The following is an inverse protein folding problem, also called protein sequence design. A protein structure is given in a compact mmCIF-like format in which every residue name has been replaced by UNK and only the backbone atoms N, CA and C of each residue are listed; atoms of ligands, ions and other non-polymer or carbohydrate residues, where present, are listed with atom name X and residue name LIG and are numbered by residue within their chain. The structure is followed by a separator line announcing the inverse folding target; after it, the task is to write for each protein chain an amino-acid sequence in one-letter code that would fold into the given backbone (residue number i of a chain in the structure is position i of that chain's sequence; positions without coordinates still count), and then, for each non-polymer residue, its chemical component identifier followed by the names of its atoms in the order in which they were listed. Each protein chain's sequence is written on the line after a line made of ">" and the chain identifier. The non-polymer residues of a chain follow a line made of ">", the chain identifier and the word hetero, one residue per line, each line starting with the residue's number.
data_IF_941115654929
#
_entry.id   IF_941115654929
#
_cell.length_a   1.000
_cell.length_b   1.000
_cell.length_c   1.000
_cell.angle_alpha   90.00
_cell.angle_beta   90.00
_cell.angle_gamma   90.00
#
_symmetry.space_group_name_H-M   'P 1'
#
loop_
_entity.id
_entity.type
_entity.pdbx_description
1 polymer ?
#
# COMPACT_ATOMS: atom_id res chain seq x y z
N UNK A 1 -7.03 17.79 -26.60
CA UNK A 1 -7.49 18.37 -25.33
C UNK A 1 -8.35 17.87 -24.06
N UNK A 2 -8.52 16.44 -23.59
CA UNK A 2 -9.28 15.79 -23.00
C UNK A 2 -9.10 16.23 -21.32
N UNK A 3 -9.08 17.28 -20.85
CA UNK A 3 -9.96 17.89 -19.25
C UNK A 3 -9.96 16.37 -19.03
N UNK A 4 -9.83 15.92 -18.20
CA UNK A 4 -10.39 14.60 -17.16
C UNK A 4 -9.61 13.79 -16.39
N UNK A 5 -8.71 14.68 -15.05
CA UNK A 5 -7.82 13.85 -14.10
C UNK A 5 -8.10 14.52 -13.18
N UNK A 6 -9.39 14.05 -12.30
CA UNK A 6 -9.89 14.47 -11.36
C UNK A 6 -9.62 13.42 -10.54
N UNK A 7 -8.10 13.19 -10.37
CA UNK A 7 -7.49 11.92 -9.02
C UNK A 7 -7.41 13.17 -8.53
N UNK A 8 -8.47 12.88 -7.43
CA UNK A 8 -8.42 13.94 -6.08
C UNK A 8 -7.44 12.72 -5.20
N UNK A 9 -6.30 12.74 -4.95
CA UNK A 9 -5.47 12.19 -4.55
C UNK A 9 -4.31 11.70 -5.23
N UNK A 10 -3.24 10.79 -4.33
CA UNK A 10 -1.70 10.79 -4.76
C UNK A 10 -1.60 9.43 -5.67
N UNK A 11 -1.13 9.38 -6.97
CA UNK A 11 -1.21 8.11 -7.94
C UNK A 11 -1.10 6.89 -6.70
N UNK A 12 -1.04 5.92 -7.15
CA UNK A 12 -1.28 4.49 -6.94
C UNK A 12 0.40 4.30 -7.09
N UNK A 13 0.89 4.27 -8.14
CA UNK A 13 2.34 3.96 -8.12
C UNK A 13 2.72 4.84 -6.89
N UNK A 14 2.61 6.15 -6.46
CA UNK A 14 3.55 7.01 -5.31
C UNK A 14 2.72 6.63 -4.22
N UNK A 15 1.85 6.10 -3.78
CA UNK A 15 1.38 5.34 -2.85
C UNK A 15 2.14 4.12 -2.61
N UNK A 16 2.59 3.29 -3.53
CA UNK A 16 2.59 2.33 -3.18
C UNK A 16 4.76 2.38 -3.00
N UNK A 17 5.64 3.30 -3.40
CA UNK A 17 6.72 3.79 -3.05
C UNK A 17 6.55 4.43 -2.01
N UNK A 18 5.86 5.21 -1.28
CA UNK A 18 5.83 5.74 -0.20
C UNK A 18 5.44 4.61 0.87
N UNK A 19 4.86 3.83 0.99
CA UNK A 19 4.23 2.58 1.63
C UNK A 19 5.41 1.76 1.95
N UNK A 20 6.02 1.35 0.63
CA UNK A 20 7.13 0.52 1.05
C UNK A 20 8.78 1.01 1.82
N UNK A 21 8.61 2.44 2.04
CA UNK A 21 9.72 3.54 2.22
C UNK A 21 8.96 3.54 3.81
N UNK A 22 7.72 3.58 4.29
CA UNK A 22 7.58 3.45 5.31
C UNK A 22 7.49 2.31 5.76
N UNK A 23 7.09 1.51 5.33
CA UNK A 23 7.40 -0.31 5.81
C UNK A 23 9.00 -0.32 6.15
N UNK A 24 9.59 0.08 5.23
CA UNK A 24 11.22 -0.02 5.62
C UNK A 24 11.50 0.64 6.59
N UNK A 25 11.40 1.63 6.97
CA UNK A 25 11.67 2.31 8.37
C UNK A 25 11.02 1.96 9.40
N UNK A 26 9.74 1.67 9.15
CA UNK A 26 9.32 0.74 10.78
C UNK A 26 8.43 -0.24 9.74
N UNK A 27 8.42 -1.64 9.86
CA UNK A 27 8.01 -2.48 10.17
C UNK A 27 6.90 -2.81 10.56
N UNK A 28 6.07 -2.28 11.71
CA UNK A 28 5.05 -2.24 12.49
C UNK A 28 4.29 -2.04 12.08
N UNK A 29 4.50 -1.00 10.76
CA UNK A 29 3.08 0.08 9.91
C UNK A 29 2.29 -1.08 9.18
N UNK A 30 2.64 -2.59 8.57
CA UNK A 30 1.91 -3.34 7.71
C UNK A 30 1.01 -3.89 8.63
N UNK A 31 1.29 -4.24 10.39
CA UNK A 31 0.25 -4.85 10.79
C UNK A 31 -0.96 -3.92 11.22
N UNK A 32 -0.49 -2.43 11.16
CA UNK A 32 -1.68 -1.48 11.12
C UNK A 32 -2.74 -1.05 10.14
N UNK A 33 -4.33 -0.75 10.66
CA UNK A 33 -5.24 -0.60 9.26
C UNK A 33 -4.75 0.41 8.24
N UNK A 34 -5.16 0.20 6.83
CA UNK A 34 -4.78 0.89 6.00
C UNK A 34 -5.04 2.51 6.14
N UNK A 35 -6.37 3.31 7.16
CA UNK A 35 -6.72 4.54 7.54
C UNK A 35 -5.58 5.14 8.41
N UNK A 36 -4.66 4.20 9.38
CA UNK A 36 -3.40 4.65 10.03
C UNK A 36 -2.57 5.16 9.03
N UNK A 37 -2.57 3.98 8.32
CA UNK A 37 -0.94 4.08 7.33
C UNK A 37 -1.16 5.03 6.45
N UNK A 38 -2.47 5.22 5.80
CA UNK A 38 -2.82 6.51 5.07
C UNK A 38 -2.01 7.86 5.64
N UNK A 39 -2.61 8.06 6.93
CA UNK A 39 -2.59 9.23 7.83
C UNK A 39 -0.90 9.17 7.55
N UNK A 40 -0.66 8.24 8.47
CA UNK A 40 0.90 8.20 8.71
C UNK A 40 1.54 8.45 7.35
N UNK A 41 1.57 7.92 6.35
CA UNK A 41 2.01 8.44 5.08
C UNK A 41 1.88 9.89 4.76
N UNK A 42 1.16 10.38 4.64
CA UNK A 42 1.01 11.98 4.78
C UNK A 42 1.99 12.76 5.88
N UNK A 43 1.52 12.44 7.05
CA UNK A 43 2.22 12.66 8.66
C UNK A 43 3.89 12.43 8.81
N UNK A 44 3.92 11.83 8.00
CA UNK A 44 5.72 11.29 7.85
C UNK A 44 6.07 12.23 6.48
N UNK A 45 5.61 12.73 5.76
CA UNK A 45 5.85 13.20 4.44
C UNK A 45 6.08 12.54 3.65
N UNK A 46 6.15 11.30 3.44
CA UNK A 46 6.00 10.47 2.33
C UNK A 46 5.35 10.26 1.39
N UNK A 47 4.17 11.08 1.03
CA UNK A 47 2.84 11.72 0.33
C UNK A 47 2.53 13.52 1.13
N UNK A 48 2.50 13.93 0.18
CA UNK A 48 1.75 15.62 -0.22
C UNK A 48 0.42 15.72 0.61
N UNK A 49 -0.53 14.52 -0.20
CA UNK A 49 -1.67 14.16 0.33
C UNK A 49 -2.00 13.29 1.23
N UNK A 50 -3.27 12.76 1.81
CA UNK A 50 -3.63 11.41 2.46
C UNK A 50 -4.11 10.92 1.47
N UNK A 51 -3.65 9.61 0.99
CA UNK A 51 -4.12 8.83 0.14
C UNK A 51 -4.60 8.19 0.67
N UNK A 52 -6.23 7.69 -0.40
CA UNK A 52 -7.28 6.73 -0.03
C UNK A 52 -6.74 5.17 0.37
N UNK A 53 -7.27 4.95 1.67
CA UNK A 53 -7.39 3.31 2.53
C UNK A 53 -7.45 2.82 1.55
N UNK A 54 -8.42 2.41 0.45
CA UNK A 54 -8.51 1.63 -0.71
C UNK A 54 -6.90 1.67 -1.73
N UNK A 55 -6.59 2.53 -1.87
CA UNK A 55 -5.04 2.27 -2.32
C UNK A 55 -4.23 2.23 -1.24
N UNK A 56 -3.98 2.15 -0.32
CA UNK A 56 -3.36 1.66 0.66
C UNK A 56 -3.11 0.22 1.13
N UNK A 57 -4.32 -0.18 0.72
CA UNK A 57 -4.80 -1.64 0.97
C UNK A 57 -4.46 -2.27 -0.25
N UNK A 58 -4.27 -2.21 -1.92
CA UNK A 58 -3.87 -2.41 -2.23
C UNK A 58 -2.55 -2.56 -3.15
N UNK A 59 -2.01 -1.29 -2.20
CA UNK A 59 -0.48 -1.49 -2.40
C UNK A 59 0.26 -2.45 -1.63
N UNK A 60 -0.57 -2.40 -0.33
CA UNK A 60 -0.06 -3.42 0.76
C UNK A 60 0.02 -4.44 -0.01
N UNK A 61 -1.23 -5.51 -0.33
CA UNK A 61 -1.86 -6.32 -1.32
C UNK A 61 -0.63 -6.66 -2.16
N UNK A 62 -0.30 -5.52 -3.17
CA UNK A 62 0.52 -5.74 -4.23
C UNK A 62 2.27 -6.00 -3.92
N UNK A 63 2.29 -5.73 -2.29
CA UNK A 63 3.83 -5.60 -1.67
C UNK A 63 4.07 -7.18 -1.14
N UNK A 64 3.08 -7.86 -0.89
CA UNK A 64 2.31 -9.35 0.10
C UNK A 64 2.69 -10.13 -1.49
N UNK A 65 1.91 -9.98 -2.50
CA UNK A 65 2.08 -10.97 -3.65
C UNK A 65 3.01 -10.59 -4.63
N UNK A 66 3.97 -9.96 -4.31
CA UNK A 66 5.38 -10.01 -4.21
C UNK A 66 6.16 -10.71 -3.55
N UNK A 67 6.19 -11.04 -2.34
CA UNK A 67 6.52 -11.72 -1.20
C UNK A 67 6.33 -13.53 -1.96
N UNK A 68 7.03 -14.12 -1.44
CA UNK A 68 7.18 -15.92 -2.47
C UNK A 68 5.66 -15.92 -1.85
N UNK A 69 4.91 -16.31 -2.47
CA UNK A 69 3.47 -17.22 -2.75
C UNK A 69 3.55 -17.85 -2.02
N UNK A 70 2.44 -18.15 -1.10
CA UNK A 70 2.70 -19.17 -0.08
C UNK A 70 1.53 -20.14 -0.78
N UNK A 71 2.47 -20.48 -1.72
CA UNK A 71 1.79 -22.56 -2.36
C UNK A 71 1.18 -23.19 -0.80
N UNK A 72 0.02 -22.85 -0.55
CA UNK A 72 -0.39 -23.73 0.31
C UNK A 72 -1.33 -24.87 -0.64
N UNK A 73 -0.35 -25.26 -1.26
CA UNK A 73 -0.98 -26.45 -2.14
C UNK A 73 -1.08 -27.25 -0.67
N UNK A 74 -2.54 -28.04 -0.01
CA UNK A 74 -2.96 -29.12 0.19
C UNK A 74 -2.40 -29.96 0.51
N UNK A 75 -2.34 -30.54 2.09
CA UNK A 75 -2.01 -31.46 2.31
C UNK A 75 -2.96 -33.04 1.77
N UNK A 76 -1.95 -33.72 1.42
CA UNK A 76 -2.53 -35.27 0.89
C UNK A 76 -3.00 -35.48 -0.64
N UNK A 77 -2.44 -36.55 -1.30
CA UNK A 77 -2.92 -37.37 -1.77
C UNK A 77 -2.51 -38.91 -1.23
N UNK A 78 -3.43 -39.96 -0.43
CA UNK A 78 -4.27 -41.06 -0.65
C UNK A 78 -2.41 -42.01 -0.25
#
# INVERSE_FOLDING_TARGET
>A
MTSGNIQMGPDPDEVLEALKKALHDDPTLRDRPEEQLATTLAQKGYLEQDPDPVLVAEALGALDEDGPGEETEAASPT
#
